data_IF_933467237006
#
_entry.id   IF_933467237006
#
_cell.length_a   1.000
_cell.length_b   1.000
_cell.length_c   1.000
_cell.angle_alpha   90.00
_cell.angle_beta   90.00
_cell.angle_gamma   90.00
#
_symmetry.space_group_name_H-M   'P 1'
#
loop_
_entity.id
_entity.type
_entity.pdbx_description
1 polymer ?
#
# COMPACT_ATOMS: atom_id res chain seq x y z
N UNK A 1 6.62 -13.78 -7.69
CA UNK A 1 7.31 -13.69 -8.18
C UNK A 1 8.91 -13.41 -7.85
N UNK A 2 10.02 -13.81 -8.44
CA UNK A 2 11.10 -13.06 -7.64
C UNK A 2 11.13 -12.53 -8.73
N UNK A 3 11.77 -11.02 -8.14
CA UNK A 3 12.29 -9.86 -9.05
C UNK A 3 13.88 -9.62 -9.40
N UNK A 4 14.64 -10.48 -8.39
CA UNK A 4 16.05 -10.11 -7.55
C UNK A 4 16.21 -8.76 -7.40
N UNK A 5 17.67 -8.25 -7.35
CA UNK A 5 17.32 -7.37 -6.59
C UNK A 5 17.51 -6.21 -7.77
N UNK A 6 16.55 -5.54 -8.48
CA UNK A 6 15.54 -4.60 -9.33
C UNK A 6 14.98 -3.94 -7.87
N UNK A 7 14.76 -3.78 -6.79
CA UNK A 7 14.20 -2.81 -5.90
C UNK A 7 15.62 -1.75 -5.63
N UNK A 8 16.58 -2.50 -5.47
CA UNK A 8 17.67 -1.48 -4.75
C UNK A 8 17.89 -0.67 -5.49
N UNK A 9 18.03 -0.57 -6.98
CA UNK A 9 18.44 0.62 -7.93
C UNK A 9 17.28 1.77 -7.91
N UNK A 10 15.57 1.26 -7.41
CA UNK A 10 14.67 1.64 -7.30
C UNK A 10 14.91 2.77 -6.01
N UNK A 11 15.23 1.95 -4.76
CA UNK A 11 15.33 2.80 -3.64
C UNK A 11 16.06 3.50 -3.64
N UNK A 12 17.31 3.25 -4.37
CA UNK A 12 19.04 4.18 -4.08
C UNK A 12 17.89 5.71 -4.94
N UNK A 13 17.41 5.77 -6.07
CA UNK A 13 16.32 6.93 -6.67
C UNK A 13 15.88 7.93 -6.10
N UNK A 14 15.44 7.25 -4.65
CA UNK A 14 14.34 7.69 -4.15
C UNK A 14 14.90 8.17 -1.93
N UNK A 15 15.71 7.66 -2.15
CA UNK A 15 16.55 7.62 -0.28
C UNK A 15 16.90 9.18 -0.16
N UNK A 16 17.28 9.86 -0.88
CA UNK A 16 17.22 11.49 -0.97
C UNK A 16 16.26 12.36 -1.00
N UNK A 17 14.97 11.61 -1.28
CA UNK A 17 13.69 12.15 -1.59
C UNK A 17 12.35 12.05 -0.34
N UNK A 18 13.11 11.72 0.83
CA UNK A 18 11.61 11.44 2.02
C UNK A 18 11.40 12.16 2.51
N UNK A 19 11.73 13.60 2.58
CA UNK A 19 11.06 14.69 2.93
C UNK A 19 10.34 15.70 1.56
N UNK A 20 10.27 15.27 0.51
CA UNK A 20 9.73 16.32 -0.20
C UNK A 20 8.66 16.48 -0.47
N UNK A 21 7.68 15.67 0.05
CA UNK A 21 6.09 15.52 0.31
C UNK A 21 5.40 16.04 -0.43
N UNK A 22 5.37 16.09 -1.50
CA UNK A 22 4.53 16.81 -3.03
C UNK A 22 3.13 16.66 -3.18
N UNK A 23 3.07 14.79 -3.42
CA UNK A 23 2.15 14.23 -3.54
C UNK A 23 1.99 12.78 -2.85
N UNK A 24 1.11 12.77 -1.91
CA UNK A 24 0.88 11.69 -1.06
C UNK A 24 0.76 10.31 -2.34
N UNK A 25 0.56 10.43 -3.63
CA UNK A 25 0.87 9.35 -4.80
C UNK A 25 2.24 9.10 -4.58
N UNK A 26 2.95 10.04 -4.97
CA UNK A 26 4.46 10.05 -5.27
C UNK A 26 5.37 9.21 -4.00
N UNK A 27 4.72 9.49 -3.19
CA UNK A 27 5.57 9.36 -1.32
C UNK A 27 5.28 7.48 -1.21
N UNK A 28 3.53 7.22 -1.76
CA UNK A 28 3.38 5.92 -1.50
C UNK A 28 4.61 4.69 -2.72
N UNK A 29 4.54 5.51 -3.43
CA UNK A 29 5.93 4.54 -4.75
C UNK A 29 7.07 4.76 -3.93
N UNK A 30 7.67 5.41 -3.24
CA UNK A 30 9.05 5.89 -3.21
C UNK A 30 8.79 4.74 -1.19
N UNK A 31 7.95 4.76 -0.73
CA UNK A 31 7.39 3.75 0.37
C UNK A 31 7.94 2.41 -0.45
N UNK A 32 6.92 2.33 -1.37
CA UNK A 32 7.00 0.71 -1.81
C UNK A 32 8.46 0.23 -1.84
N UNK A 33 8.98 1.26 -2.63
CA UNK A 33 11.04 0.73 -3.16
C UNK A 33 11.94 0.58 -1.50
N UNK A 34 11.60 1.96 -1.03
CA UNK A 34 12.32 1.72 0.19
C UNK A 34 12.12 0.47 1.02
N UNK A 35 10.57 0.70 1.14
CA UNK A 35 10.20 -0.86 2.23
C UNK A 35 11.01 -2.54 1.61
N UNK A 36 10.94 -2.16 0.50
CA UNK A 36 11.16 -3.35 -0.13
C UNK A 36 13.06 -4.00 -0.50
N UNK A 37 13.66 -3.05 0.22
CA UNK A 37 14.75 -2.75 0.44
C UNK A 37 15.26 -3.00 2.25
N UNK A 38 14.53 -2.62 2.66
CA UNK A 38 14.60 -2.87 3.98
C UNK A 38 15.41 -2.28 5.39
N UNK A 39 15.89 -1.18 4.95
CA UNK A 39 17.03 -0.15 5.35
C UNK A 39 16.90 0.02 6.55
N UNK A 40 15.49 0.69 6.97
CA UNK A 40 15.04 1.52 7.78
C UNK A 40 14.59 2.77 7.03
N UNK A 41 14.75 3.24 5.66
CA UNK A 41 14.82 4.27 5.55
C UNK A 41 13.29 4.76 4.90
N UNK A 42 12.11 3.28 4.69
CA UNK A 42 10.57 3.24 4.90
C UNK A 42 10.03 3.91 6.20
N UNK A 43 10.87 3.72 7.47
CA UNK A 43 10.57 3.99 8.32
C UNK A 43 10.89 5.45 8.72
N UNK A 44 11.47 5.77 8.38
CA UNK A 44 12.32 7.28 8.53
C UNK A 44 11.55 7.95 7.90
N UNK A 45 11.38 7.89 6.43
CA UNK A 45 9.88 8.47 5.27
C UNK A 45 8.66 8.44 6.36
N UNK A 46 8.29 7.50 6.95
CA UNK A 46 6.68 7.63 7.69
C UNK A 46 7.02 8.28 9.13
N UNK A 47 8.07 8.36 9.38
CA UNK A 47 8.29 9.48 10.36
C UNK A 47 8.20 10.89 10.01
N UNK A 48 8.55 11.31 8.64
CA UNK A 48 8.62 12.70 8.22
C UNK A 48 7.43 12.63 7.81
N UNK A 49 6.12 11.90 6.92
CA UNK A 49 4.95 11.74 6.57
C UNK A 49 4.38 12.48 7.75
N UNK A 50 4.21 12.06 9.11
CA UNK A 50 3.77 11.87 9.99
C UNK A 50 3.96 13.22 10.71
N UNK A 51 4.93 13.85 10.53
CA UNK A 51 5.82 15.52 11.12
C UNK A 51 5.38 16.91 10.38
N UNK A 52 5.05 16.12 8.96
CA UNK A 52 4.59 17.10 8.03
C UNK A 52 3.47 17.97 8.16
N UNK A 53 3.87 19.24 8.40
CA UNK A 53 2.41 20.17 8.69
C UNK A 53 2.23 20.70 7.26
N UNK A 54 3.01 21.22 6.33
CA UNK A 54 3.23 21.45 4.81
C UNK A 54 2.32 22.57 4.95
N UNK A 55 2.16 23.40 3.91
CA UNK A 55 1.37 25.20 3.83
C UNK A 55 -0.25 24.25 3.54
N UNK A 56 -1.12 25.59 4.68
CA UNK A 56 -2.07 25.42 4.53
C UNK A 56 -2.81 25.48 2.80
N UNK A 57 -2.50 26.14 2.22
CA UNK A 57 -2.47 25.80 0.60
C UNK A 57 -2.71 24.97 -0.23
N UNK A 58 -1.75 23.80 0.77
CA UNK A 58 -1.45 22.89 -0.12
C UNK A 58 -2.80 21.50 -0.10
N UNK A 59 -3.47 21.68 -1.60
CA UNK A 59 -4.54 20.79 -1.32
C UNK A 59 -4.20 19.34 -1.17
N UNK A 60 -3.13 19.09 -1.11
CA UNK A 60 -2.52 17.46 -1.12
C UNK A 60 -2.20 17.43 0.52
N UNK A 61 -2.09 18.20 1.53
CA UNK A 61 -2.08 18.32 2.39
C UNK A 61 -2.88 17.29 3.39
N UNK A 62 -4.30 17.64 3.05
CA UNK A 62 -5.51 17.02 4.11
C UNK A 62 -5.44 15.40 3.30
N UNK A 63 -5.09 15.02 2.20
CA UNK A 63 -4.89 14.11 1.61
C UNK A 63 -4.06 12.82 2.04
N UNK A 64 -2.55 13.88 2.51
CA UNK A 64 -1.86 13.16 3.18
C UNK A 64 -1.52 12.67 4.31
N UNK A 65 -2.41 13.79 5.25
CA UNK A 65 -3.07 13.62 6.80
C UNK A 65 -3.67 12.57 6.83
N UNK A 66 -4.87 12.30 6.62
CA UNK A 66 -5.66 11.04 5.95
C UNK A 66 -5.41 9.94 6.03
N UNK A 67 -4.62 9.60 5.10
CA UNK A 67 -4.18 8.54 4.26
C UNK A 67 -2.84 7.99 4.53
N UNK A 68 -2.37 8.92 4.08
CA UNK A 68 0.07 8.92 4.22
C UNK A 68 0.17 7.65 5.16
N UNK A 69 0.07 8.64 6.04
CA UNK A 69 0.33 8.01 7.30
C UNK A 69 -0.17 6.35 7.25
N UNK A 70 -1.63 6.00 7.55
CA UNK A 70 -2.23 4.88 7.43
C UNK A 70 -1.46 3.52 6.26
N UNK A 71 -1.65 4.16 4.98
CA UNK A 71 -1.00 3.46 3.96
C UNK A 71 0.96 3.37 4.00
N UNK A 72 0.93 4.56 5.07
CA UNK A 72 2.74 4.17 5.22
C UNK A 72 3.06 2.97 5.71
N UNK A 73 2.17 3.05 7.19
CA UNK A 73 1.95 1.82 8.19
C UNK A 73 1.52 0.39 7.67
N UNK A 74 0.69 0.48 6.79
CA UNK A 74 0.48 -0.77 5.81
C UNK A 74 1.59 -1.13 4.83
N UNK A 75 2.15 -0.41 3.94
CA UNK A 75 2.87 -0.84 3.05
C UNK A 75 4.29 -1.52 4.24
N UNK A 76 4.65 -0.78 5.27
CA UNK A 76 5.97 -1.14 5.89
C UNK A 76 5.44 -2.30 6.53
N UNK A 77 4.18 -2.75 7.24
CA UNK A 77 4.28 -3.88 7.72
C UNK A 77 4.06 -4.80 6.73
N UNK A 78 3.59 -4.82 5.47
CA UNK A 78 3.51 -5.91 4.62
C UNK A 78 4.72 -6.79 4.44
N UNK A 79 5.49 -5.50 3.70
CA UNK A 79 6.98 -5.44 3.62
C UNK A 79 7.83 -6.64 4.77
N UNK A 80 7.63 -5.67 6.05
CA UNK A 80 8.15 -7.23 7.52
C UNK A 80 7.38 -8.14 7.56
N UNK A 81 6.01 -8.55 6.94
CA UNK A 81 5.37 -10.12 7.29
C UNK A 81 4.65 -9.74 7.94
N UNK A 82 4.28 -8.68 8.32
CA UNK A 82 3.37 -8.08 9.74
C UNK A 82 2.15 -7.95 8.96
N UNK A 83 1.56 -9.00 8.73
CA UNK A 83 0.43 -9.01 7.51
C UNK A 83 -1.04 -8.33 8.31
N UNK A 84 -1.09 -8.69 9.26
CA UNK A 84 -2.16 -8.33 10.16
C UNK A 84 -2.01 -7.31 9.88
N UNK A 85 -0.92 -6.65 10.73
CA UNK A 85 -1.21 -5.31 11.01
C UNK A 85 -1.24 -4.50 9.57
N UNK A 86 -0.87 -4.81 8.49
CA UNK A 86 -0.80 -4.21 7.13
C UNK A 86 -2.60 -4.40 7.15
N UNK A 87 -2.73 -5.22 7.08
CA UNK A 87 -4.32 -5.47 7.15
C UNK A 87 -5.06 -4.16 7.99
N UNK A 88 -4.96 -4.09 9.22
CA UNK A 88 -5.19 -3.36 10.13
C UNK A 88 -5.13 -1.65 9.97
N UNK A 89 -4.09 -1.61 9.06
CA UNK A 89 -3.92 -0.03 8.84
C UNK A 89 -4.30 0.29 8.00
N UNK A 90 -4.34 -0.22 6.35
CA UNK A 90 -5.05 -0.12 5.26
C UNK A 90 -6.67 -0.44 5.16
N UNK A 91 -7.20 -1.14 5.82
CA UNK A 91 -8.85 -1.37 6.01
C UNK A 91 -9.20 -0.12 6.24
N UNK A 92 -9.06 1.01 7.23
CA UNK A 92 -10.10 2.49 7.67
C UNK A 92 -10.00 3.27 5.76
N UNK A 93 -8.89 2.95 5.50
CA UNK A 93 -8.98 4.18 4.17
C UNK A 93 -9.23 3.72 2.70
N UNK A 94 -8.85 1.99 3.06
CA UNK A 94 -9.13 1.62 1.80
C UNK A 94 -10.18 2.01 0.55
N UNK A 95 -11.29 2.56 1.07
CA UNK A 95 -11.50 3.08 0.16
C UNK A 95 -12.00 4.96 -0.44
N UNK A 96 -11.29 5.45 0.66
CA UNK A 96 -10.87 6.59 0.16
C UNK A 96 -9.07 6.82 -0.80
N UNK A 97 -8.74 5.74 -0.45
CA UNK A 97 -7.21 5.89 -1.60
C UNK A 97 -7.38 6.13 -2.82
N UNK A 98 -8.97 6.57 -3.57
CA UNK A 98 -8.89 7.41 -5.04
C UNK A 98 -8.40 8.67 -4.93
N UNK A 99 -8.44 9.44 -3.56
CA UNK A 99 -7.76 10.56 -3.50
C UNK A 99 -6.31 10.60 -3.38
N UNK A 100 -5.73 9.42 -3.31
CA UNK A 100 -4.24 9.75 -3.37
C UNK A 100 -3.92 10.79 -4.80
N UNK A 101 -4.63 9.92 -5.87
CA UNK A 101 -4.23 10.50 -7.27
C UNK A 101 -3.57 9.26 -7.82
N UNK A 102 -3.23 9.57 -9.57
CA UNK A 102 -2.68 8.37 -9.93
C UNK A 102 -3.44 7.96 -10.76
N UNK A 103 -2.92 6.92 -11.67
CA UNK A 103 -4.32 5.79 -12.46
C UNK A 103 -5.02 4.96 -11.67
N UNK A 104 -5.78 4.26 -12.19
CA UNK A 104 -6.28 3.40 -11.41
C UNK A 104 -5.88 1.65 -11.27
N UNK A 105 -4.82 1.56 -12.46
CA UNK A 105 -4.07 0.46 -12.06
C UNK A 105 -3.16 0.45 -11.30
N UNK A 106 -2.64 1.98 -11.00
CA UNK A 106 -1.42 2.18 -9.99
C UNK A 106 -2.16 1.99 -8.60
N UNK A 107 -3.39 2.32 -8.32
CA UNK A 107 -4.27 2.24 -6.92
C UNK A 107 -4.82 1.03 -6.63
N UNK A 108 -4.84 0.41 -7.92
CA UNK A 108 -4.99 -1.24 -7.69
C UNK A 108 -4.17 -2.06 -7.19
N UNK A 109 -2.90 -1.82 -6.99
CA UNK A 109 -1.94 -2.13 -6.58
C UNK A 109 -1.79 -2.18 -5.07
N UNK A 110 -2.77 -1.27 -3.90
CA UNK A 110 -2.93 -0.77 -2.71
C UNK A 110 -3.93 -1.94 -2.28
N UNK A 111 -5.69 -2.68 -3.24
CA UNK A 111 -6.35 -3.12 -2.99
C UNK A 111 -5.75 -4.42 -3.21
N UNK A 112 -4.62 -4.99 -3.82
CA UNK A 112 -3.91 -6.12 -3.84
C UNK A 112 -2.69 -6.13 -2.76
N UNK A 113 -2.50 -5.35 -2.21
CA UNK A 113 -1.72 -5.50 -0.93
C UNK A 113 -2.65 -5.82 0.19
N UNK A 114 -3.57 -4.82 0.10
CA UNK A 114 -4.55 -5.53 1.00
C UNK A 114 -5.16 -6.59 1.24
N UNK A 115 -5.75 -7.26 0.31
CA UNK A 115 -5.96 -8.35 -0.42
C UNK A 115 -5.06 -9.99 0.13
N UNK A 116 -3.68 -9.27 -0.35
CA UNK A 116 -2.86 -10.47 0.12
C UNK A 116 -2.25 -10.37 1.67
N UNK A 117 -2.25 -9.09 2.01
CA UNK A 117 -2.45 -9.26 3.70
C UNK A 117 -3.12 -9.78 4.62
N UNK A 118 -4.86 -9.77 4.09
CA UNK A 118 -5.18 -10.73 4.74
C UNK A 118 -5.34 -11.85 4.17
N UNK A 119 -5.10 -12.21 3.41
CA UNK A 119 -4.94 -13.71 2.62
C UNK A 119 -3.81 -14.44 3.65
N UNK A 120 -2.80 -13.68 4.12
CA UNK A 120 -1.18 -14.41 4.77
C UNK A 120 -1.33 -13.76 6.48
N UNK A 121 -2.12 -13.30 6.74
CA UNK A 121 -2.67 -13.33 7.84
C UNK A 121 -3.37 -13.95 8.68
N UNK A 122 -4.44 -13.65 9.77
CA UNK A 122 -5.06 -14.55 10.30
C UNK A 122 -6.53 -14.67 10.01
N UNK A 123 -7.10 -13.69 9.03
CA UNK A 123 -8.44 -13.48 9.11
C UNK A 123 -8.83 -13.69 7.48
N UNK A 124 -9.38 -15.19 7.55
CA UNK A 124 -9.79 -15.59 6.37
C UNK A 124 -10.88 -15.09 6.09
N UNK A 125 -11.67 -15.27 7.07
CA UNK A 125 -13.40 -14.47 6.80
C UNK A 125 -12.98 -13.15 5.57
N UNK A 126 -12.27 -12.66 6.44
CA UNK A 126 -12.42 -10.47 5.80
C UNK A 126 -11.10 -11.17 4.29
N UNK A 127 -10.16 -11.58 4.33
CA UNK A 127 -9.72 -12.10 3.05
C UNK A 127 -10.57 -12.47 1.47
N UNK A 128 -11.96 -13.91 2.32
CA UNK A 128 -12.94 -14.35 1.54
C UNK A 128 -13.94 -12.83 0.99
N UNK A 129 -14.10 -11.87 1.89
CA UNK A 129 -15.13 -11.06 1.97
C UNK A 129 -14.23 -10.41 0.47
N UNK A 130 -13.01 -9.37 0.46
CA UNK A 130 -12.24 -8.51 -0.24
C UNK A 130 -11.94 -9.11 -1.63
N UNK A 131 -11.71 -10.23 -1.59
CA UNK A 131 -11.76 -11.29 -2.82
C UNK A 131 -12.96 -10.83 -3.15
N UNK A 132 -14.54 -11.14 -2.84
CA UNK A 132 -15.79 -11.29 -3.31
C UNK A 132 -16.37 -10.07 -3.75
N UNK A 133 -16.12 -8.93 -2.84
CA UNK A 133 -15.91 -7.55 -3.42
C UNK A 133 -15.10 -7.41 -4.82
N UNK A 134 -13.66 -7.46 -4.81
CA UNK A 134 -13.28 -7.37 -6.12
C UNK A 134 -13.51 -8.08 -7.34
N UNK A 135 -14.02 -9.67 -7.03
CA UNK A 135 -14.23 -9.82 -8.05
C UNK A 135 -16.12 -9.71 -8.92
N UNK A 136 -16.77 -8.84 -8.05
CA UNK A 136 -17.84 -8.29 -8.40
C UNK A 136 -17.64 -6.58 -9.26
N UNK A 137 -16.71 -6.23 -8.53
CA UNK A 137 -15.83 -5.06 -9.45
C UNK A 137 -15.07 -4.96 -10.88
N UNK A 138 -14.60 -6.84 -10.83
CA UNK A 138 -13.52 -6.63 -11.58
C UNK A 138 -14.41 -7.79 -12.37
N UNK A 139 -15.02 -8.11 -12.86
CA UNK A 139 -15.50 -9.61 -13.51
C UNK A 139 -14.50 -10.06 -14.39
N UNK A 140 -14.23 -10.95 -14.84
CA UNK A 140 -13.26 -11.77 -15.68
C UNK A 140 -11.82 -11.52 -15.52
N UNK A 141 -11.49 -10.84 -14.06
CA UNK A 141 -10.08 -10.49 -14.07
C UNK A 141 -9.26 -11.97 -13.65
N UNK A 142 -8.28 -12.38 -14.41
CA UNK A 142 -8.06 -13.55 -14.35
C UNK A 142 -7.28 -13.44 -13.10
N UNK A 143 -6.54 -12.87 -12.24
CA UNK A 143 -5.80 -13.62 -11.03
C UNK A 143 -6.92 -13.20 -9.49
N UNK A 144 -7.68 -12.27 -9.98
CA UNK A 144 -9.11 -12.41 -9.23
C UNK A 144 -9.83 -13.97 -9.09
N UNK A 145 -10.34 -14.34 -10.16
CA UNK A 145 -10.86 -15.76 -10.48
C UNK A 145 -10.22 -16.71 -9.94
N UNK A 146 -8.76 -16.93 -10.41
CA UNK A 146 -7.91 -17.71 -10.23
C UNK A 146 -7.96 -17.78 -8.15
N UNK A 147 -7.75 -16.82 -7.85
CA UNK A 147 -6.95 -16.68 -6.36
C UNK A 147 -8.63 -16.92 -5.50
N UNK A 148 -9.31 -16.32 -5.73
CA UNK A 148 -11.03 -17.06 -5.30
C UNK A 148 -11.34 -18.08 -5.29
N UNK A 149 -10.88 -18.69 -6.28
CA UNK A 149 -11.09 -20.36 -6.35
C UNK A 149 -10.44 -21.39 -6.12
N UNK A 150 -8.95 -21.00 -5.45
CA UNK A 150 -7.58 -21.15 -4.45
C UNK A 150 -8.24 -21.34 -3.19
N UNK A 151 -9.14 -19.74 -2.92
CA UNK A 151 -9.12 -19.96 -1.54
C UNK A 151 -10.22 -20.51 -0.81
N UNK A 152 -11.19 -20.99 -1.74
CA UNK A 152 -12.73 -21.77 -1.86
C UNK A 152 -12.54 -23.48 -1.38
N UNK A 153 -11.06 -23.63 -2.15
CA UNK A 153 -10.40 -25.28 -2.11
C UNK A 153 -9.87 -25.24 -0.74
N UNK A 154 -9.25 -24.39 0.00
CA UNK A 154 -8.40 -24.49 1.17
C UNK A 154 -9.11 -24.52 2.40
#
# INVERSE_FOLDING_TARGET
LDVGGRWAPLADKVRERTEEHILTFVDMHYLLALAAVGDGKAHEMREFLAAYEGDEADSNLPIMKALGVPMADAIIAYREGRYDDATAAMMPVRYEVWQVGGSHAQRDLFELILIDAAMKGCNAALARGLLAERRAAKPGDHWTEKTYAGLLAA
#
